data_IF_460812912727
#
_entry.id   IF_460812912727
#
_cell.length_a   1.000
_cell.length_b   1.000
_cell.length_c   1.000
_cell.angle_alpha   90.00
_cell.angle_beta   90.00
_cell.angle_gamma   90.00
#
_symmetry.space_group_name_H-M   'P 1'
#
loop_
_entity.id
_entity.type
_entity.pdbx_description
1 polymer ?
#
# COMPACT_ATOMS: atom_id res chain seq x y z
N UNK A 1 6.87 17.36 15.51
CA UNK A 1 5.60 16.60 15.38
C UNK A 1 4.84 17.55 14.30
N UNK A 2 4.55 16.47 13.28
CA UNK A 2 4.10 17.45 11.91
C UNK A 2 2.66 16.91 12.29
N UNK A 3 2.14 18.32 12.47
CA UNK A 3 0.53 17.85 12.65
C UNK A 3 -0.14 18.23 12.20
N UNK A 4 -1.26 17.43 11.41
CA UNK A 4 -2.24 17.78 10.56
C UNK A 4 -1.68 18.28 9.01
N UNK A 5 -1.21 17.31 8.72
CA UNK A 5 -0.37 17.97 6.66
C UNK A 5 -1.70 16.35 6.44
N UNK A 6 -1.71 17.28 4.78
CA UNK A 6 -2.28 16.87 4.04
C UNK A 6 -0.50 16.12 2.99
N UNK A 7 -0.75 15.20 2.86
CA UNK A 7 0.36 14.38 1.65
C UNK A 7 -0.24 14.64 0.50
N UNK A 8 0.20 14.30 -0.92
CA UNK A 8 -0.24 13.95 -2.17
C UNK A 8 1.42 13.62 -2.48
N UNK A 9 1.07 12.21 -2.90
CA UNK A 9 2.77 11.33 -3.48
C UNK A 9 2.20 11.08 -4.71
N UNK A 10 3.09 10.87 -5.72
CA UNK A 10 2.81 9.95 -6.80
C UNK A 10 4.05 8.68 -6.87
N UNK A 11 3.22 7.43 -7.05
CA UNK A 11 4.64 6.35 -6.52
C UNK A 11 4.42 5.53 -8.07
N UNK A 12 5.93 5.43 -8.81
CA UNK A 12 5.30 4.50 -10.06
C UNK A 12 6.49 3.70 -9.13
N UNK A 13 6.08 2.35 -10.37
CA UNK A 13 6.58 1.24 -10.05
C UNK A 13 5.72 0.36 -8.95
N UNK A 14 6.41 -1.13 -8.86
CA UNK A 14 5.70 -2.00 -7.76
C UNK A 14 5.29 -3.67 -8.64
N UNK A 15 4.80 -4.07 -7.96
CA UNK A 15 4.42 -5.18 -7.98
C UNK A 15 3.17 -6.14 -7.26
N UNK A 16 2.30 -6.42 -7.96
CA UNK A 16 1.40 -7.47 -7.19
C UNK A 16 1.52 -9.25 -7.73
N UNK A 17 1.62 -9.21 -7.09
CA UNK A 17 1.47 -11.08 -7.04
C UNK A 17 0.55 -11.84 -6.22
N UNK A 18 -0.11 -12.84 -7.51
CA UNK A 18 -1.29 -13.35 -6.85
C UNK A 18 -0.66 -15.32 -6.91
N UNK A 19 -1.28 -15.79 -6.67
CA UNK A 19 -1.15 -17.34 -6.97
C UNK A 19 -0.90 -18.03 -8.48
N UNK A 20 -1.76 -17.34 -9.17
CA UNK A 20 -1.57 -17.87 -10.59
C UNK A 20 -0.94 -16.99 -11.74
N UNK A 21 -0.67 -15.82 -11.19
CA UNK A 21 0.13 -15.11 -11.96
C UNK A 21 0.42 -13.59 -10.91
N UNK A 22 0.54 -12.55 -11.41
CA UNK A 22 0.89 -11.32 -11.49
C UNK A 22 1.15 -9.80 -12.45
N UNK A 23 0.92 -8.83 -11.88
CA UNK A 23 1.17 -7.70 -12.67
C UNK A 23 2.10 -6.64 -11.98
N UNK A 24 2.45 -5.34 -12.84
CA UNK A 24 3.04 -4.63 -12.87
C UNK A 24 2.45 -2.96 -12.67
N UNK A 25 2.23 -2.84 -11.24
CA UNK A 25 2.49 -1.62 -10.43
C UNK A 25 2.89 -0.44 -11.66
N UNK A 26 2.00 0.94 -12.31
CA UNK A 26 2.72 1.26 -13.55
C UNK A 26 3.13 2.47 -12.12
N UNK A 27 1.53 3.53 -12.31
CA UNK A 27 1.45 4.71 -11.18
C UNK A 27 0.55 4.37 -10.15
N UNK A 28 0.79 5.16 -9.05
CA UNK A 28 -0.06 5.33 -8.10
C UNK A 28 -0.11 6.70 -7.57
N UNK A 29 -1.78 7.43 -7.52
CA UNK A 29 -1.50 8.54 -6.39
C UNK A 29 -2.41 8.11 -5.04
N UNK A 30 -1.67 8.86 -4.35
CA UNK A 30 -1.33 9.12 -3.01
C UNK A 30 -2.37 10.56 -2.26
N UNK A 31 -3.18 9.84 -1.61
CA UNK A 31 -3.92 11.50 -0.65
C UNK A 31 -3.99 10.89 0.67
N UNK A 32 -2.92 11.47 1.55
CA UNK A 32 -2.48 10.95 2.88
C UNK A 32 -3.31 11.93 3.80
N UNK A 33 -2.81 11.72 4.68
CA UNK A 33 -3.65 12.74 6.19
C UNK A 33 -2.82 12.13 7.15
N UNK A 34 -1.73 13.21 7.84
CA UNK A 34 -0.92 12.71 8.59
C UNK A 34 -1.29 13.70 9.94
N UNK A 35 -1.77 12.49 11.06
CA UNK A 35 -2.36 12.91 12.60
C UNK A 35 -0.98 12.60 13.51
N UNK A 36 -1.84 13.26 14.38
CA UNK A 36 -0.41 12.96 15.54
C UNK A 36 -0.14 11.75 16.04
N UNK A 37 -1.29 10.73 15.52
CA UNK A 37 -1.07 8.83 16.19
C UNK A 37 -1.23 8.24 14.83
N UNK A 38 -1.57 8.74 13.63
CA UNK A 38 -1.71 7.89 12.86
C UNK A 38 -1.72 8.64 11.29
N UNK A 39 -0.85 7.80 10.21
CA UNK A 39 -1.11 8.26 9.33
C UNK A 39 -2.11 7.38 8.42
N UNK A 40 -3.67 7.89 7.81
CA UNK A 40 -4.85 7.86 6.82
C UNK A 40 -4.04 8.23 5.40
N UNK A 41 -4.29 6.68 4.41
CA UNK A 41 -3.75 6.93 3.26
C UNK A 41 -5.01 6.77 2.06
N UNK A 42 -5.53 7.39 0.83
CA UNK A 42 -6.31 6.85 -0.15
C UNK A 42 -5.64 6.63 -1.37
N UNK A 43 -5.32 5.43 -1.77
CA UNK A 43 -4.27 5.42 -2.85
C UNK A 43 -5.28 4.66 -4.17
N UNK A 44 -4.91 5.40 -5.39
CA UNK A 44 -5.63 4.61 -6.50
C UNK A 44 -4.16 4.02 -7.47
N UNK A 45 -4.10 2.94 -7.83
CA UNK A 45 -2.76 2.61 -8.84
C UNK A 45 -3.78 1.96 -10.39
N UNK A 46 -3.18 2.30 -11.14
CA UNK A 46 -3.32 1.46 -13.01
C UNK A 46 -2.13 0.14 -12.42
N UNK A 47 -2.20 -1.11 -13.01
CA UNK A 47 -1.71 -2.02 -13.13
C UNK A 47 -1.94 -2.84 -14.00
N UNK A 48 -0.64 -2.70 -14.54
CA UNK A 48 -1.05 -4.08 -15.63
C UNK A 48 -0.19 -5.72 -15.62
N UNK A 49 -1.37 -6.49 -16.11
CA UNK A 49 -0.98 -7.61 -15.68
C UNK A 49 -0.54 -8.97 -16.76
N UNK A 50 -0.07 -9.68 -16.34
CA UNK A 50 0.70 -10.90 -17.52
C UNK A 50 -0.25 -11.40 -18.05
N UNK A 51 -1.28 -11.11 -18.50
CA UNK A 51 -2.30 -11.42 -19.20
C UNK A 51 -2.71 -10.77 -20.43
N UNK A 52 -1.82 -9.28 -19.89
CA UNK A 52 -2.07 -7.87 -20.73
C UNK A 52 -3.60 -7.66 -20.42
N UNK A 53 -4.14 -7.69 -19.67
CA UNK A 53 -5.12 -7.16 -19.06
C UNK A 53 -5.01 -6.34 -17.57
N UNK A 54 -5.60 -5.35 -17.21
CA UNK A 54 -5.87 -4.11 -16.37
C UNK A 54 -6.23 -4.48 -15.07
N UNK A 55 -5.91 -4.09 -14.18
CA UNK A 55 -6.06 -4.25 -12.77
C UNK A 55 -6.58 -2.69 -12.26
N UNK A 56 -7.66 -1.99 -11.88
CA UNK A 56 -8.09 -1.11 -11.05
C UNK A 56 -7.62 -1.40 -9.02
N UNK A 57 -6.65 -1.02 -9.13
CA UNK A 57 -6.21 -1.06 -7.80
C UNK A 57 -6.50 0.36 -6.81
N UNK A 58 -7.78 0.23 -6.26
CA UNK A 58 -8.01 1.16 -5.08
C UNK A 58 -7.77 0.53 -3.76
N UNK A 59 -6.91 1.77 -2.83
CA UNK A 59 -7.12 1.32 -1.39
C UNK A 59 -7.04 2.52 -0.07
N UNK A 60 -7.27 2.31 0.98
CA UNK A 60 -7.39 3.22 2.00
C UNK A 60 -6.41 2.19 3.33
N UNK A 61 -5.78 3.03 3.83
CA UNK A 61 -4.96 2.39 4.94
C UNK A 61 -4.77 2.85 6.32
N UNK A 62 -4.75 2.61 7.53
CA UNK A 62 -4.55 2.71 8.66
C UNK A 62 -3.15 2.58 8.98
N UNK A 63 -2.29 3.54 9.36
CA UNK A 63 -0.42 3.01 9.93
C UNK A 63 -0.98 3.90 11.28
N UNK A 64 -0.47 3.29 12.08
CA UNK A 64 -0.75 4.27 13.57
C UNK A 64 1.27 3.53 14.15
N UNK A 65 1.36 5.26 14.16
CA UNK A 65 2.70 5.20 14.84
C UNK A 65 2.67 4.56 16.19
N UNK A 66 3.95 4.42 15.85
CA UNK A 66 4.61 4.34 17.79
C UNK A 66 5.78 5.31 17.86
N UNK A 67 6.03 5.43 18.82
CA UNK A 67 6.63 6.60 19.31
C UNK A 67 8.54 6.55 18.34
N UNK A 68 9.13 5.47 17.77
CA UNK A 68 10.13 5.76 16.70
C UNK A 68 9.51 6.05 15.58
N UNK A 69 8.52 5.74 15.31
CA UNK A 69 8.19 6.13 13.99
C UNK A 69 9.21 6.85 12.55
N UNK A 70 8.88 8.43 13.70
CA UNK A 70 9.30 9.74 12.72
C UNK A 70 10.58 9.90 12.19
N UNK A 71 11.10 9.09 13.69
CA UNK A 71 13.26 8.71 13.85
C UNK A 71 13.26 8.14 12.57
N UNK A 72 13.01 6.68 12.83
CA UNK A 72 12.82 6.02 11.88
C UNK A 72 12.71 6.02 10.83
N UNK A 73 11.75 6.78 10.10
CA UNK A 73 11.46 7.05 8.60
C UNK A 73 12.35 8.24 8.51
N UNK A 74 12.58 9.34 8.84
CA UNK A 74 13.16 10.31 8.44
C UNK A 74 14.69 9.50 8.19
N UNK A 75 15.46 8.73 9.09
CA UNK A 75 16.54 7.73 8.52
C UNK A 75 16.41 6.77 7.42
N UNK A 76 14.92 6.76 6.59
CA UNK A 76 15.43 5.74 5.83
C UNK A 76 15.40 4.52 6.30
N UNK A 77 15.14 3.93 7.52
CA UNK A 77 14.97 2.28 8.06
C UNK A 77 14.17 1.93 7.80
N UNK A 78 13.74 0.48 7.90
CA UNK A 78 12.70 -0.38 7.73
C UNK A 78 11.95 -0.06 9.01
N UNK A 79 10.49 -0.07 8.53
CA UNK A 79 9.83 0.40 9.67
C UNK A 79 8.60 -1.10 9.53
N UNK A 80 8.12 -1.97 10.74
CA UNK A 80 7.17 -2.83 10.74
C UNK A 80 6.27 -2.73 11.95
N UNK A 81 5.00 -3.31 11.87
CA UNK A 81 4.57 -3.66 12.85
C UNK A 81 4.89 -4.21 13.98
N UNK A 82 4.80 -3.33 15.19
CA UNK A 82 6.14 -3.99 16.25
C UNK A 82 7.60 -3.86 15.99
N UNK A 83 7.94 -2.76 14.87
CA UNK A 83 8.85 -2.19 15.18
C UNK A 83 8.76 -0.58 14.55
N UNK A 84 8.03 0.61 14.88
CA UNK A 84 8.18 1.36 14.37
C UNK A 84 6.63 2.03 14.21
N UNK A 85 5.76 0.87 14.08
CA UNK A 85 4.08 0.71 14.15
C UNK A 85 3.77 -0.05 15.01
N UNK A 86 2.38 0.66 15.47
CA UNK A 86 1.99 -0.49 16.28
C UNK A 86 0.83 -1.42 15.51
N UNK A 87 0.68 -0.54 14.58
CA UNK A 87 -0.49 -1.85 13.64
C UNK A 87 -0.64 -0.84 12.05
N UNK A 88 -0.69 -1.94 10.73
CA UNK A 88 -1.00 -1.18 10.02
C UNK A 88 -1.75 -1.89 9.11
N UNK A 89 -3.10 -1.37 8.57
CA UNK A 89 -3.90 -2.39 7.60
C UNK A 89 -4.87 -1.41 7.01
N UNK A 90 -5.05 -1.86 5.29
CA UNK A 90 -5.91 -1.54 4.49
C UNK A 90 -7.06 -2.56 3.91
N UNK A 91 -7.82 -1.47 3.44
CA UNK A 91 -9.44 -1.97 2.73
C UNK A 91 -8.57 -1.87 0.95
N UNK A 92 -8.84 -2.77 0.60
CA UNK A 92 -8.22 -2.96 -0.66
C UNK A 92 -9.52 -3.68 -1.41
N UNK A 93 -9.71 -2.46 -2.56
CA UNK A 93 -10.75 -2.84 -4.11
C UNK A 93 -9.63 -2.88 -5.07
N UNK A 94 -10.36 -4.01 -5.57
CA UNK A 94 -9.57 -4.66 -6.85
C UNK A 94 -10.98 -4.49 -7.89
N UNK A 95 -10.27 -4.31 -9.61
CA UNK A 95 -11.81 -4.52 -10.44
C UNK A 95 -10.47 -4.75 -11.62
N UNK A 96 -11.75 -5.52 -12.19
CA UNK A 96 -10.90 -5.89 -13.93
C UNK A 96 -11.81 -6.51 -14.73
N UNK A 97 -11.29 -6.42 -16.02
CA UNK A 97 -12.10 -7.07 -16.93
C UNK A 97 -11.62 -8.18 -17.39
N UNK A 98 -10.52 -9.17 -16.89
CA UNK A 98 -9.90 -10.36 -17.11
C UNK A 98 -10.35 -10.80 -16.54
N UNK A 99 -11.49 -12.18 -17.02
CA UNK A 99 -11.87 -13.31 -16.74
C UNK A 99 -10.37 -14.37 -15.68
N UNK A 100 -8.95 -14.08 -16.60
CA UNK A 100 -8.30 -15.22 -14.87
C UNK A 100 -8.09 -14.81 -13.90
N UNK A 101 -8.41 -13.42 -13.61
CA UNK A 101 -8.53 -12.76 -12.31
C UNK A 101 -9.47 -11.87 -11.85
N UNK A 102 -11.03 -12.94 -12.24
CA UNK A 102 -12.22 -12.06 -12.43
C UNK A 102 -12.73 -12.07 -10.38
N UNK A 103 -11.93 -13.39 -10.31
CA UNK A 103 -12.35 -13.18 -8.73
C UNK A 103 -11.86 -12.29 -7.34
N UNK A 104 -11.16 -11.39 -7.65
CA UNK A 104 -10.91 -10.16 -7.62
C UNK A 104 -12.32 -9.31 -6.75
N UNK A 105 -13.18 -9.45 -8.04
CA UNK A 105 -14.55 -8.73 -8.66
C UNK A 105 -15.36 -8.77 -7.51
N UNK A 106 -15.46 -10.28 -6.80
CA UNK A 106 -16.51 -10.86 -5.95
C UNK A 106 -16.02 -11.02 -4.71
N UNK A 107 -14.62 -10.66 -4.27
CA UNK A 107 -13.88 -10.28 -2.74
C UNK A 107 -13.94 -9.11 -2.38
N UNK A 108 -13.84 -9.54 -1.02
CA UNK A 108 -13.57 -8.07 -0.07
C UNK A 108 -11.83 -8.66 -0.30
N UNK A 109 -11.09 -7.46 -0.18
CA UNK A 109 -9.59 -8.00 0.40
C UNK A 109 -9.04 -7.24 1.30
N UNK A 110 -8.39 -7.68 2.31
CA UNK A 110 -8.10 -6.80 3.42
C UNK A 110 -6.18 -6.77 3.31
N UNK A 111 -5.39 -5.82 3.32
CA UNK A 111 -4.15 -5.25 3.39
C UNK A 111 -3.88 -5.59 4.72
N UNK A 112 -2.79 -6.75 4.91
CA UNK A 112 -1.53 -6.33 6.16
C UNK A 112 -0.45 -5.84 5.91
N UNK A 113 -0.02 -4.50 6.26
CA UNK A 113 1.17 -3.74 5.98
C UNK A 113 2.54 -4.92 6.77
N UNK A 114 3.49 -4.83 5.77
CA UNK A 114 4.65 -5.97 6.49
C UNK A 114 5.90 -4.84 6.85
N UNK A 115 6.39 -3.92 5.56
CA UNK A 115 7.28 -3.29 5.77
C UNK A 115 6.62 -1.95 4.84
N UNK A 116 7.25 -0.83 5.68
CA UNK A 116 7.33 0.61 5.17
C UNK A 116 8.78 1.12 4.72
N UNK A 117 8.93 1.77 3.93
CA UNK A 117 10.59 2.18 3.81
C UNK A 117 10.30 3.83 2.78
N UNK A 118 11.21 4.73 3.63
CA UNK A 118 11.18 6.22 2.84
C UNK A 118 12.14 6.23 1.67
N UNK A 119 11.79 7.07 0.42
CA UNK A 119 12.97 6.74 -0.50
C UNK A 119 14.26 8.17 0.15
N UNK A 120 15.30 7.67 0.13
CA UNK A 120 16.48 8.22 0.11
C UNK A 120 17.66 8.33 -0.41
N UNK A 121 18.88 8.77 -0.50
CA UNK A 121 19.53 9.17 -1.69
C UNK A 121 20.45 7.53 -2.06
N UNK A 122 20.23 6.96 -1.53
CA UNK A 122 20.44 5.81 -1.47
C UNK A 122 19.59 4.43 -2.01
N UNK A 123 18.54 4.98 -1.76
CA UNK A 123 17.47 3.99 -2.50
C UNK A 123 15.54 4.21 -2.61
N UNK A 124 14.89 3.66 -3.39
CA UNK A 124 13.31 3.75 -3.51
C UNK A 124 12.72 3.57 -2.65
N UNK A 125 12.14 4.07 -2.16
CA UNK A 125 11.10 4.22 -0.78
C UNK A 125 10.09 2.95 -1.40
N UNK A 126 9.19 2.13 -0.34
CA UNK A 126 8.41 1.21 -0.98
C UNK A 126 7.51 1.16 -0.08
N UNK A 127 6.34 0.41 0.33
CA UNK A 127 5.07 -0.21 0.93
C UNK A 127 5.09 -1.28 0.79
N UNK A 128 5.35 -2.51 1.75
CA UNK A 128 4.77 -3.85 1.25
C UNK A 128 3.51 -4.21 2.31
N UNK A 129 2.77 -5.30 1.50
CA UNK A 129 1.59 -5.69 1.90
C UNK A 129 1.48 -7.16 1.81
N UNK A 130 1.27 -7.93 2.78
CA UNK A 130 0.47 -9.25 1.90
C UNK A 130 -1.43 -8.65 2.07
N UNK A 131 -1.90 -9.60 1.44
CA UNK A 131 -3.21 -9.48 0.51
C UNK A 131 -4.51 -10.56 0.77
N UNK A 132 -5.19 -10.46 1.80
CA UNK A 132 -6.49 -11.35 1.90
C UNK A 132 -7.29 -11.37 1.53
N UNK A 133 -7.94 -12.43 0.89
CA UNK A 133 -9.37 -12.25 0.27
C UNK A 133 -10.25 -12.67 1.30
N UNK A 134 -11.40 -12.04 1.80
CA UNK A 134 -12.33 -12.69 2.77
C UNK A 134 -13.18 -14.10 2.58
N UNK A 135 -13.23 -14.57 2.68
CA UNK A 135 -14.37 -15.99 2.31
C UNK A 135 -15.73 -16.18 3.41
N UNK A 136 -16.84 -16.36 2.76
CA UNK A 136 -17.62 -16.53 3.58
C UNK A 136 -17.91 -17.71 3.96
#
# INVERSE_FOLDING_TARGET
>A
MVDKSRIMTLFNGGTITFKDGGGKIRDCVEDGHVYSRSVDVNIRCYVEMDDNSTILLEYVAKLVAAESFWDKFGKGEIITPGDGLNYWFGEFKLATMSEKYSWVNDNIIVGKGLEIKAETSEGHGYALYDLYALKH
#
